data_IF_940167915637
#
_entry.id   IF_940167915637
#
_cell.length_a   1.000
_cell.length_b   1.000
_cell.length_c   1.000
_cell.angle_alpha   90.00
_cell.angle_beta   90.00
_cell.angle_gamma   90.00
#
_symmetry.space_group_name_H-M   'P 1'
#
loop_
_entity.id
_entity.type
_entity.pdbx_description
1 polymer ?
#
# COMPACT_ATOMS: atom_id res chain seq x y z
N UNK A 1 -7.31 -3.16 18.49
CA UNK A 1 -7.16 -3.58 17.11
C UNK A 1 -8.28 -4.54 17.12
N UNK A 2 -9.06 -4.78 15.82
CA UNK A 2 -9.68 -6.04 15.18
C UNK A 2 -8.74 -5.98 14.05
N UNK A 3 -8.50 -7.07 13.75
CA UNK A 3 -7.70 -7.56 12.14
C UNK A 3 -9.26 -8.60 11.03
N UNK A 4 -9.73 -8.07 10.47
CA UNK A 4 -10.34 -8.61 9.22
C UNK A 4 -9.61 -8.83 8.09
N UNK A 5 -9.11 -10.05 7.48
CA UNK A 5 -8.46 -10.97 7.17
C UNK A 5 -9.10 -12.16 6.30
N UNK A 6 -8.10 -12.29 5.34
CA UNK A 6 -8.69 -13.88 4.40
C UNK A 6 -7.11 -15.04 4.07
N UNK A 7 -6.50 -15.03 5.08
CA UNK A 7 -4.98 -15.51 5.76
C UNK A 7 -4.42 -16.19 4.52
N UNK A 8 -3.62 -15.59 3.44
CA UNK A 8 -2.76 -15.86 2.84
C UNK A 8 -1.09 -15.40 3.41
N UNK A 9 0.15 -15.61 2.84
CA UNK A 9 1.44 -15.86 3.12
C UNK A 9 1.62 -14.51 3.99
N UNK A 10 1.03 -13.53 3.40
CA UNK A 10 1.16 -11.90 3.69
C UNK A 10 0.60 -11.59 5.30
N UNK A 11 -0.93 -12.39 4.65
CA UNK A 11 -1.77 -12.03 6.11
C UNK A 11 -1.30 -12.54 7.38
N UNK A 12 -0.93 -14.02 7.60
CA UNK A 12 -0.53 -14.82 8.41
C UNK A 12 1.38 -13.73 8.95
N UNK A 13 1.75 -13.78 7.92
CA UNK A 13 3.08 -12.38 8.24
C UNK A 13 2.58 -11.17 9.20
N UNK A 14 1.61 -10.65 8.94
CA UNK A 14 0.95 -9.39 9.63
C UNK A 14 0.33 -9.74 10.80
N UNK A 15 -0.74 -10.71 10.71
CA UNK A 15 -0.87 -11.85 12.27
C UNK A 15 0.22 -11.74 13.31
N UNK A 16 1.72 -12.50 12.74
CA UNK A 16 2.45 -13.01 13.68
C UNK A 16 3.25 -11.34 14.27
N UNK A 17 2.69 -10.59 13.08
CA UNK A 17 3.82 -9.30 13.70
C UNK A 17 3.03 -8.89 14.57
N UNK A 18 1.65 -8.50 14.22
CA UNK A 18 0.67 -7.82 15.50
C UNK A 18 0.38 -8.55 16.73
N UNK A 19 0.44 -9.97 16.35
CA UNK A 19 0.71 -10.88 18.40
C UNK A 19 1.72 -10.08 18.23
N UNK A 20 3.26 -10.44 18.23
CA UNK A 20 4.75 -10.35 18.60
C UNK A 20 4.59 -8.82 19.26
N UNK A 21 3.83 -7.81 19.05
CA UNK A 21 3.81 -6.55 19.28
C UNK A 21 3.02 -6.37 20.58
N UNK A 22 3.61 -6.20 22.20
CA UNK A 22 2.61 -6.29 23.22
C UNK A 22 1.71 -4.58 23.27
N UNK A 23 1.85 -4.17 22.48
CA UNK A 23 1.78 -2.32 22.55
C UNK A 23 0.44 -2.76 21.08
N UNK A 24 0.30 -3.81 20.96
CA UNK A 24 -0.82 -3.69 20.13
C UNK A 24 -1.94 -4.68 20.49
N UNK A 25 -3.02 -4.50 21.44
CA UNK A 25 -4.05 -5.06 21.72
C UNK A 25 -4.90 -5.42 21.26
N UNK A 26 -4.69 -6.42 20.34
CA UNK A 26 -5.08 -7.38 19.42
C UNK A 26 -6.56 -7.93 20.14
N UNK A 27 -8.06 -7.68 19.47
CA UNK A 27 -9.00 -8.12 20.17
C UNK A 27 -9.22 -9.64 19.67
N UNK A 28 -9.60 -9.73 18.40
CA UNK A 28 -9.44 -10.84 17.64
C UNK A 28 -9.36 -10.99 15.93
N UNK A 29 -9.78 -11.84 15.49
CA UNK A 29 -9.74 -12.10 13.79
C UNK A 29 -11.33 -12.19 12.99
N UNK A 30 -11.57 -11.92 12.37
CA UNK A 30 -12.80 -11.83 11.46
C UNK A 30 -12.56 -12.29 10.72
N UNK A 31 -12.70 -13.60 9.49
CA UNK A 31 -12.22 -14.40 8.53
C UNK A 31 -13.07 -13.95 7.55
N UNK A 32 -12.58 -13.67 5.99
CA UNK A 32 -13.52 -13.47 5.38
C UNK A 32 -12.84 -14.64 3.54
N UNK A 33 -13.71 -14.95 2.65
CA UNK A 33 -13.41 -15.44 1.36
C UNK A 33 -12.32 -14.28 1.06
N UNK A 34 -10.97 -14.71 -0.06
CA UNK A 34 -10.91 -14.19 -0.61
C UNK A 34 -9.14 -14.89 -1.42
N UNK A 35 -8.26 -14.75 -0.68
CA UNK A 35 -7.13 -16.12 -1.21
C UNK A 35 -7.59 -17.54 -1.58
N UNK A 36 -8.41 -17.35 -0.12
CA UNK A 36 -8.54 -19.44 -1.26
C UNK A 36 -9.96 -19.01 -0.16
N UNK A 37 -10.91 -20.26 -0.07
CA UNK A 37 -12.30 -20.16 0.29
C UNK A 37 -12.38 -20.29 1.78
N UNK A 38 -13.49 -19.28 2.40
CA UNK A 38 -13.69 -19.51 3.38
C UNK A 38 -13.17 -20.55 4.36
N UNK A 39 -13.57 -21.73 4.39
CA UNK A 39 -13.21 -23.03 4.96
C UNK A 39 -11.74 -23.19 5.29
N UNK A 40 -10.58 -22.32 4.09
CA UNK A 40 -9.14 -23.08 4.19
C UNK A 40 -8.89 -21.70 4.78
N UNK A 41 -9.10 -20.08 4.61
CA UNK A 41 -8.91 -19.21 5.15
C UNK A 41 -8.56 -19.01 6.83
N UNK A 42 -9.59 -19.94 7.19
CA UNK A 42 -10.28 -20.44 8.92
C UNK A 42 -9.36 -20.92 9.28
N UNK A 43 -9.08 -22.36 8.46
CA UNK A 43 -8.02 -23.29 8.67
C UNK A 43 -6.38 -22.89 8.84
N UNK A 44 -5.83 -21.86 7.71
CA UNK A 44 -4.91 -21.53 8.56
C UNK A 44 -4.73 -20.46 9.35
N UNK A 45 -5.84 -19.67 9.38
CA UNK A 45 -5.98 -18.54 11.09
C UNK A 45 -5.68 -19.80 12.06
N UNK A 46 -6.60 -20.76 11.88
CA UNK A 46 -6.66 -21.34 13.29
C UNK A 46 -5.30 -22.03 13.52
N UNK A 47 -4.52 -22.98 12.45
CA UNK A 47 -3.41 -23.07 12.65
C UNK A 47 -1.85 -22.37 12.89
N UNK A 48 -1.88 -21.15 12.69
CA UNK A 48 -1.54 -20.06 13.34
C UNK A 48 -1.46 -19.57 14.36
N UNK A 49 -2.76 -19.48 14.96
CA UNK A 49 -3.18 -19.26 16.40
C UNK A 49 -3.12 -20.19 17.45
N UNK A 50 -2.49 -21.20 16.79
CA UNK A 50 -2.26 -22.57 18.01
C UNK A 50 -1.04 -22.04 17.75
N UNK A 51 0.25 -21.80 16.58
CA UNK A 51 1.05 -22.00 16.60
C UNK A 51 1.97 -21.26 17.39
N UNK A 52 1.32 -19.80 17.29
CA UNK A 52 1.93 -18.74 18.28
C UNK A 52 1.01 -18.66 19.60
N UNK A 53 0.24 -19.38 19.81
CA UNK A 53 -0.17 -19.47 21.14
C UNK A 53 -1.38 -18.06 21.41
N UNK A 54 -1.99 -17.62 20.37
CA UNK A 54 -2.85 -16.33 20.28
C UNK A 54 -3.85 -16.86 21.00
N UNK A 55 -4.05 -16.79 21.97
CA UNK A 55 -5.82 -16.78 23.04
C UNK A 55 -6.69 -15.73 22.18
N UNK A 56 -5.99 -15.42 21.71
CA UNK A 56 -7.66 -13.83 20.95
C UNK A 56 -8.30 -14.59 19.60
N UNK A 57 -10.06 -14.88 19.93
CA UNK A 57 -10.94 -15.28 19.34
C UNK A 57 -11.03 -15.10 17.71
N UNK A 58 -11.15 -16.39 17.18
CA UNK A 58 -11.23 -16.31 15.55
C UNK A 58 -12.36 -16.64 15.36
N UNK A 59 -12.88 -15.79 14.15
CA UNK A 59 -14.32 -16.16 13.60
C UNK A 59 -14.74 -16.03 12.46
N UNK A 60 -15.18 -16.69 11.60
CA UNK A 60 -15.82 -17.00 10.21
C UNK A 60 -16.98 -16.34 10.21
N UNK A 61 -16.44 -15.50 8.83
CA UNK A 61 -17.12 -14.63 8.36
C UNK A 61 -18.21 -15.08 6.95
N UNK A 62 -17.97 -13.72 6.09
CA UNK A 62 -18.76 -13.73 4.54
C UNK A 62 -18.12 -15.06 3.61
N UNK A 63 -18.52 -15.95 3.31
CA UNK A 63 -17.80 -17.46 2.63
C UNK A 63 -17.75 -16.78 0.45
N UNK A 64 -18.81 -15.50 0.44
CA UNK A 64 -18.50 -15.37 -0.85
C UNK A 64 -19.15 -13.48 -0.83
N UNK A 65 -18.97 -13.05 -1.50
CA UNK A 65 -18.84 -11.41 -1.83
C UNK A 65 -20.58 -10.73 -2.11
N UNK A 66 -20.59 -9.44 -1.61
CA UNK A 66 -22.17 -9.09 -1.66
C UNK A 66 -22.68 -9.52 -2.62
N UNK A 67 -22.28 -9.40 -4.26
CA UNK A 67 -22.71 -9.80 -5.36
C UNK A 67 -21.60 -10.09 -6.29
N UNK A 68 -21.79 -11.00 -7.09
CA UNK A 68 -21.10 -11.96 -8.22
C UNK A 68 -20.62 -13.59 -7.32
N UNK A 69 -19.63 -13.97 -8.02
CA UNK A 69 -19.39 -15.28 -7.74
C UNK A 69 -17.95 -15.47 -6.75
N UNK A 70 -17.51 -15.90 -6.04
CA UNK A 70 -16.31 -15.54 -5.22
C UNK A 70 -15.23 -15.81 -5.84
N UNK A 71 -14.03 -15.34 -6.35
CA UNK A 71 -13.13 -14.90 -6.77
C UNK A 71 -11.60 -15.12 -5.44
N UNK A 72 -10.77 -16.48 -6.47
CA UNK A 72 -10.33 -16.88 -5.35
C UNK A 72 -8.38 -16.40 -5.54
N UNK A 73 -7.84 -16.32 -5.31
CA UNK A 73 -6.19 -16.07 -5.48
C UNK A 73 -5.73 -17.51 -5.71
N UNK A 74 -6.12 -18.68 -4.83
CA UNK A 74 -6.21 -20.41 -5.84
C UNK A 74 -7.03 -20.64 -7.15
N UNK A 75 -8.15 -19.96 -7.09
CA UNK A 75 -8.79 -20.70 -8.09
C UNK A 75 -8.17 -19.90 -9.57
N UNK A 76 -7.60 -18.67 -9.63
CA UNK A 76 -6.26 -18.25 -10.68
C UNK A 76 -5.04 -18.62 -10.67
N UNK A 77 -4.44 -19.02 -9.21
CA UNK A 77 -3.16 -19.45 -9.66
C UNK A 77 -3.15 -20.95 -9.15
N UNK A 78 -3.93 -21.93 -9.26
CA UNK A 78 -3.73 -22.72 -8.42
C UNK A 78 -3.81 -23.57 -7.44
N UNK A 79 -3.63 -24.62 -6.67
CA UNK A 79 -3.30 -25.37 -5.86
C UNK A 79 -1.44 -25.22 -5.09
N UNK A 80 -1.57 -24.29 -4.65
CA UNK A 80 0.21 -24.07 -4.62
C UNK A 80 0.23 -21.92 -4.04
N UNK A 81 -1.00 -21.21 -4.52
CA UNK A 81 -0.62 -19.87 -4.74
C UNK A 81 -0.71 -19.41 -3.05
N UNK A 82 -0.95 -17.98 -3.07
CA UNK A 82 -0.83 -17.44 -1.49
C UNK A 82 -2.04 -18.07 -0.67
N UNK A 83 -2.80 -18.38 -0.84
CA UNK A 83 -3.90 -18.98 0.13
C UNK A 83 -3.93 -20.48 -0.08
N UNK A 84 -2.98 -21.46 -0.20
CA UNK A 84 -2.51 -22.17 0.22
C UNK A 84 -1.01 -22.36 1.33
N UNK A 85 -1.52 -21.96 2.04
CA UNK A 85 -0.63 -22.44 3.39
C UNK A 85 -0.50 -24.06 2.82
N UNK A 86 1.24 -23.97 2.55
CA UNK A 86 1.55 -25.67 2.43
C UNK A 86 1.43 -26.42 3.90
N UNK A 87 1.15 -27.48 3.45
CA UNK A 87 0.64 -28.46 4.84
C UNK A 87 2.00 -28.42 6.12
N UNK A 88 2.66 -27.86 6.42
CA UNK A 88 3.95 -27.31 7.03
C UNK A 88 3.39 -27.26 8.24
N UNK A 89 2.35 -26.25 8.35
CA UNK A 89 2.08 -26.11 9.89
C UNK A 89 1.14 -27.07 10.68
N UNK A 90 0.99 -27.71 11.38
CA UNK A 90 0.30 -28.41 12.40
C UNK A 90 -1.02 -28.48 12.33
N UNK A 91 -1.75 -29.57 11.88
CA UNK A 91 -3.20 -29.41 11.75
C UNK A 91 -3.79 -28.67 12.79
N UNK A 92 -4.48 -27.63 12.70
CA UNK A 92 -5.09 -27.32 13.80
C UNK A 92 -6.31 -28.23 15.02
N UNK A 93 -6.49 -28.51 15.79
CA UNK A 93 -6.95 -29.07 17.02
C UNK A 93 -7.69 -27.99 17.83
N UNK A 94 -7.69 -26.38 17.52
CA UNK A 94 -8.23 -25.40 17.60
C UNK A 94 -9.33 -24.93 17.05
N UNK A 95 -10.97 -24.57 17.38
CA UNK A 95 -11.88 -24.45 16.84
C UNK A 95 -12.19 -22.64 16.41
N UNK A 96 -12.62 -22.33 15.58
CA UNK A 96 -13.47 -20.48 15.81
C UNK A 96 -14.53 -20.66 16.80
N UNK A 97 -14.47 -19.26 17.57
CA UNK A 97 -15.25 -18.54 18.26
C UNK A 97 -16.59 -19.07 17.24
N UNK A 98 -17.58 -19.07 18.10
CA UNK A 98 -18.92 -18.88 17.66
C UNK A 98 -19.37 -17.25 17.68
N UNK A 99 -19.53 -17.24 16.50
CA UNK A 99 -20.62 -15.74 15.80
C UNK A 99 -20.35 -15.65 14.30
N UNK A 100 -20.57 -14.88 14.01
CA UNK A 100 -20.22 -14.08 12.72
C UNK A 100 -18.89 -12.93 12.76
N UNK A 101 -18.21 -12.74 11.93
CA UNK A 101 -17.17 -11.95 11.88
C UNK A 101 -17.52 -10.52 11.71
N UNK A 102 -18.73 -10.12 11.08
CA UNK A 102 -19.31 -9.08 10.92
C UNK A 102 -20.16 -8.58 12.59
N UNK A 103 -20.95 -9.33 12.99
CA UNK A 103 -21.36 -9.15 14.39
C UNK A 103 -20.46 -9.00 15.47
N UNK A 104 -19.27 -9.59 15.54
CA UNK A 104 -18.67 -9.40 16.68
C UNK A 104 -17.49 -8.25 16.45
N UNK A 105 -17.19 -7.92 14.94
CA UNK A 105 -17.07 -6.44 14.86
C UNK A 105 -17.54 -5.56 15.50
N UNK A 106 -19.24 -5.49 14.94
CA UNK A 106 -20.05 -4.71 15.80
C UNK A 106 -19.85 -4.36 17.32
N UNK A 107 -19.98 -5.65 18.20
CA UNK A 107 -19.60 -5.97 19.31
C UNK A 107 -18.51 -5.39 19.94
N UNK A 108 -17.52 -5.85 19.17
CA UNK A 108 -16.12 -5.17 19.84
C UNK A 108 -16.22 -3.38 19.11
N UNK A 109 -16.84 -2.94 18.38
CA UNK A 109 -16.73 -1.77 18.34
C UNK A 109 -17.95 -0.97 19.25
N UNK A 110 -18.98 -1.84 19.59
CA UNK A 110 -19.63 -0.79 20.82
C UNK A 110 -19.24 -1.15 22.19
N UNK A 111 -18.05 -2.14 22.22
CA UNK A 111 -17.46 -2.52 23.81
C UNK A 111 -16.02 -1.29 23.65
N UNK A 112 -15.90 -0.58 22.55
CA UNK A 112 -14.47 -0.11 22.58
C UNK A 112 -14.59 1.10 21.69
N UNK A 113 -16.10 2.04 21.83
CA UNK A 113 -16.54 3.23 20.85
C UNK A 113 -15.51 4.51 21.09
N UNK A 114 -14.67 4.86 19.24
CA UNK A 114 -13.82 5.56 19.23
C UNK A 114 -12.22 5.30 19.70
N UNK A 115 -12.38 3.93 20.18
CA UNK A 115 -10.90 3.56 20.10
C UNK A 115 -10.69 2.22 19.73
N UNK A 116 -11.36 1.80 18.73
CA UNK A 116 -11.01 0.21 18.15
C UNK A 116 -10.69 0.77 16.68
N UNK A 117 -9.21 0.58 16.47
CA UNK A 117 -8.91 0.54 14.82
C UNK A 117 -9.25 -0.86 14.11
N UNK A 118 -9.99 -0.67 13.27
CA UNK A 118 -9.94 -1.70 11.89
C UNK A 118 -8.79 -1.98 11.53
N UNK A 119 -8.35 -3.01 11.08
CA UNK A 119 -7.59 -3.57 10.19
C UNK A 119 -7.72 -4.37 9.01
N UNK A 120 -8.01 -3.97 7.99
CA UNK A 120 -8.87 -4.76 6.89
C UNK A 120 -8.20 -5.02 6.36
N UNK A 121 -7.59 -6.32 6.12
CA UNK A 121 -6.46 -6.58 4.72
C UNK A 121 -6.84 -7.55 3.88
N UNK A 122 -8.15 -7.76 3.35
CA UNK A 122 -9.11 -8.81 2.93
C UNK A 122 -9.91 -7.84 2.36
N UNK A 123 -10.84 -8.34 1.33
CA UNK A 123 -11.98 -8.29 0.70
C UNK A 123 -12.67 -7.82 1.81
N UNK A 124 -13.29 -6.70 1.71
CA UNK A 124 -14.56 -5.55 2.78
C UNK A 124 -15.61 -6.18 2.87
N UNK A 125 -16.17 -7.55 2.63
CA UNK A 125 -17.53 -8.45 2.50
C UNK A 125 -17.98 -8.42 3.98
N UNK A 126 -17.27 -8.32 4.94
CA UNK A 126 -17.84 -8.59 6.51
C UNK A 126 -17.55 -7.27 7.12
N UNK A 127 -16.46 -6.42 6.71
CA UNK A 127 -16.79 -4.72 6.96
C UNK A 127 -17.91 -3.96 6.37
N UNK A 128 -18.39 -4.41 5.18
CA UNK A 128 -19.60 -3.71 4.25
C UNK A 128 -20.59 -3.89 4.92
N UNK A 129 -20.68 -5.65 5.33
CA UNK A 129 -22.02 -6.50 6.07
C UNK A 129 -22.32 -5.56 7.25
N UNK A 130 -21.05 -5.29 8.48
CA UNK A 130 -21.57 -4.80 9.92
C UNK A 130 -21.51 -3.72 9.51
N UNK A 131 -21.36 -2.64 8.77
CA UNK A 131 -22.05 -1.42 7.98
C UNK A 131 -23.12 -1.01 8.16
N UNK A 132 -24.02 -2.27 7.43
CA UNK A 132 -25.23 -2.04 6.70
C UNK A 132 -25.43 -2.94 7.56
N UNK A 133 -25.77 -3.64 8.61
CA UNK A 133 -26.15 -4.20 9.76
C UNK A 133 -26.21 -3.27 11.23
N UNK A 134 -25.09 -2.42 10.78
CA UNK A 134 -24.58 -0.91 12.10
C UNK A 134 -24.23 -0.33 11.41
N UNK A 135 -25.07 0.62 10.99
CA UNK A 135 -24.95 1.82 10.17
C UNK A 135 -24.06 2.96 10.68
N UNK A 136 -24.21 2.98 12.52
CA UNK A 136 -23.25 4.07 13.04
C UNK A 136 -21.96 3.74 13.21
N UNK A 137 -21.60 2.39 12.52
CA UNK A 137 -20.82 1.61 12.96
C UNK A 137 -19.46 2.64 12.43
N UNK A 138 -19.26 3.33 10.81
CA UNK A 138 -18.28 4.38 10.86
C UNK A 138 -17.60 5.59 12.26
N UNK A 139 -18.85 5.68 12.73
CA UNK A 139 -18.50 6.76 13.94
C UNK A 139 -18.00 6.21 14.96
N UNK A 140 -18.50 4.76 15.47
CA UNK A 140 -18.25 3.71 16.40
C UNK A 140 -16.27 3.52 16.42
N UNK A 141 -15.76 3.60 15.07
CA UNK A 141 -14.29 3.20 14.83
C UNK A 141 -13.72 3.98 14.96
N UNK A 142 -12.38 4.08 15.45
CA UNK A 142 -11.05 5.08 15.60
C UNK A 142 -10.84 5.17 14.11
N UNK A 143 -10.66 4.56 13.71
CA UNK A 143 -9.76 4.34 11.69
C UNK A 143 -9.98 3.23 11.35
N UNK A 144 -10.19 3.14 10.18
CA UNK A 144 -9.74 1.78 9.56
C UNK A 144 -8.54 1.89 9.14
N UNK A 145 -7.90 1.21 9.02
CA UNK A 145 -6.45 0.70 8.51
C UNK A 145 -6.72 -0.23 7.15
N UNK A 146 -6.67 0.05 6.24
CA UNK A 146 -6.67 -1.10 4.86
C UNK A 146 -6.24 -1.08 4.03
N UNK A 147 -5.63 -2.32 4.03
CA UNK A 147 -4.70 -2.96 2.82
C UNK A 147 -5.88 -3.06 1.17
N UNK A 148 -5.36 -2.65 0.54
CA UNK A 148 -6.26 -2.48 -0.69
C UNK A 148 -6.21 -1.65 -1.74
N UNK A 149 -6.96 -1.66 -2.51
CA UNK A 149 -6.91 -0.45 -4.15
C UNK A 149 -5.14 -0.34 -4.40
N UNK A 150 -5.63 0.67 -5.53
CA UNK A 150 -4.25 1.31 -5.91
C UNK A 150 -4.64 2.61 -6.50
N UNK A 151 -3.75 3.65 -6.39
CA UNK A 151 -3.96 5.13 -7.33
C UNK A 151 -3.89 4.99 -9.12
N UNK A 152 -3.46 4.09 -9.39
CA UNK A 152 -2.21 3.95 -10.14
C UNK A 152 -2.49 2.42 -10.80
N UNK A 153 -2.41 1.32 -10.53
CA UNK A 153 -2.54 -0.15 -10.74
C UNK A 153 -3.38 -1.19 -9.93
N UNK A 154 -3.86 -2.00 -10.34
CA UNK A 154 -4.22 -3.73 -9.63
C UNK A 154 -3.47 -4.65 -9.73
N UNK A 155 -3.71 -5.34 -8.96
CA UNK A 155 -2.91 -7.16 -8.76
C UNK A 155 -3.62 -8.09 -9.30
N UNK A 156 -4.90 -7.81 -9.27
CA UNK A 156 -5.30 -8.91 -9.66
C UNK A 156 -6.22 -8.68 -10.85
N UNK A 157 -6.58 -7.38 -11.20
CA UNK A 157 -6.59 -6.92 -12.90
C UNK A 157 -6.12 -5.84 -13.03
N UNK A 158 -5.88 -5.01 -14.32
CA UNK A 158 -5.00 -4.17 -14.64
C UNK A 158 -5.31 -3.26 -13.74
N UNK A 159 -6.38 -2.50 -13.57
CA UNK A 159 -7.02 -1.63 -12.75
C UNK A 159 -7.81 -1.52 -11.58
N UNK A 160 -7.52 -3.33 -10.97
CA UNK A 160 -8.20 -3.51 -9.41
C UNK A 160 -6.73 -4.28 -8.61
N UNK A 161 -7.15 -3.66 -7.30
CA UNK A 161 -6.19 -4.01 -6.53
C UNK A 161 -7.05 -5.35 -6.15
N UNK A 162 -6.90 -6.68 -5.89
CA UNK A 162 -7.39 -8.13 -4.95
C UNK A 162 -7.99 -7.82 -4.36
N UNK A 163 -8.50 -7.21 -3.11
CA UNK A 163 -8.65 -7.10 -1.96
C UNK A 163 -10.07 -6.07 -2.65
N UNK A 164 -10.27 -5.16 -3.42
CA UNK A 164 -11.23 -4.49 -3.57
C UNK A 164 -11.95 -5.32 -5.10
N UNK A 165 -11.42 -5.58 -6.00
CA UNK A 165 -11.76 -6.48 -6.91
C UNK A 165 -12.85 -7.78 -6.62
N UNK A 166 -12.15 -8.25 -5.39
CA UNK A 166 -12.64 -9.70 -4.77
C UNK A 166 -14.39 -8.94 -4.18
N UNK A 167 -14.55 -7.81 -3.86
CA UNK A 167 -15.99 -7.52 -3.72
C UNK A 167 -15.67 -5.73 -3.96
N UNK A 168 -15.98 -5.33 -4.79
CA UNK A 168 -15.97 -4.36 -5.23
C UNK A 168 -17.01 -3.26 -4.89
N UNK A 169 -18.45 -4.14 -4.55
CA UNK A 169 -19.41 -3.38 -4.26
C UNK A 169 -19.31 -3.36 -2.30
N UNK A 170 -18.31 -4.32 -1.89
CA UNK A 170 -18.40 -4.04 -0.64
C UNK A 170 -17.43 -2.75 -0.07
N UNK A 171 -16.65 -2.50 -1.00
CA UNK A 171 -15.63 -1.67 -1.25
C UNK A 171 -16.60 -0.21 -1.44
N UNK A 172 -17.01 0.18 -2.28
CA UNK A 172 -18.01 0.85 -2.31
C UNK A 172 -18.87 1.36 -1.34
N UNK A 173 -19.49 0.52 -0.04
CA UNK A 173 -19.94 0.63 0.58
C UNK A 173 -19.06 1.66 1.48
N UNK A 174 -17.82 1.00 2.31
CA UNK A 174 -16.69 1.45 3.26
C UNK A 174 -16.33 2.54 3.00
N UNK A 175 -15.96 2.90 1.36
CA UNK A 175 -15.71 4.18 0.97
C UNK A 175 -16.41 5.55 1.08
N UNK A 176 -17.61 4.82 0.55
CA UNK A 176 -18.95 5.69 1.22
C UNK A 176 -19.32 6.17 2.38
N UNK A 177 -19.07 4.91 3.42
CA UNK A 177 -19.57 4.89 4.74
C UNK A 177 -18.70 6.59 5.72
N UNK A 178 -18.49 7.45 5.17
CA UNK A 178 -17.23 8.57 6.22
C UNK A 178 -16.89 7.97 6.85
N UNK A 179 -16.24 6.85 7.01
CA UNK A 179 -15.51 6.71 8.43
C UNK A 179 -13.97 6.92 8.18
N UNK A 180 -12.92 7.32 9.26
CA UNK A 180 -11.68 7.50 8.72
C UNK A 180 -10.45 6.21 7.88
N UNK A 181 -10.34 6.69 7.23
CA UNK A 181 -9.46 5.60 6.22
C UNK A 181 -8.40 5.65 5.75
N UNK A 182 -7.26 5.22 6.18
CA UNK A 182 -6.07 4.90 5.89
C UNK A 182 -5.94 3.97 5.30
N UNK A 183 -5.54 4.34 3.87
CA UNK A 183 -5.56 3.25 2.29
C UNK A 183 -3.74 2.66 2.24
N UNK A 184 -3.23 1.58 2.26
CA UNK A 184 -1.98 1.63 1.55
C UNK A 184 -2.29 0.23 0.70
N UNK A 185 -2.01 0.89 -0.59
CA UNK A 185 -2.33 0.35 -1.60
C UNK A 185 -1.27 -0.16 -2.36
N UNK A 186 -1.54 -0.83 -3.35
CA UNK A 186 -0.15 -1.39 -4.33
C UNK A 186 0.95 -0.39 -5.26
N UNK A 187 0.70 0.83 -5.17
CA UNK A 187 1.41 2.06 -5.28
C UNK A 187 2.99 1.76 -6.24
N UNK A 188 3.06 1.62 -7.16
CA UNK A 188 4.53 2.41 -7.84
C UNK A 188 4.54 3.83 -7.47
N UNK A 189 6.23 3.87 -6.38
CA UNK A 189 6.47 4.90 -6.73
C UNK A 189 7.84 5.27 -7.63
N UNK A 190 7.87 6.26 -8.35
CA UNK A 190 9.51 6.50 -9.33
C UNK A 190 9.53 7.68 -8.58
N UNK A 191 10.66 7.75 -8.08
CA UNK A 191 11.54 8.70 -7.41
C UNK A 191 13.08 9.19 -8.49
N UNK A 192 12.92 10.21 -8.60
CA UNK A 192 14.32 10.50 -9.92
C UNK A 192 14.78 12.19 -9.21
N UNK A 193 15.55 12.27 -10.21
CA UNK A 193 16.48 13.61 -10.19
C UNK A 193 16.80 14.36 -11.54
N UNK A 194 16.09 15.38 -11.32
CA UNK A 194 15.95 16.45 -13.27
C UNK A 194 17.83 17.59 -13.01
N UNK A 195 18.30 17.77 -13.94
CA UNK A 195 19.33 18.54 -14.03
C UNK A 195 18.73 19.53 -15.52
N UNK A 196 19.62 20.54 -15.73
CA UNK A 196 19.64 21.64 -16.77
C UNK A 196 19.46 20.15 -18.06
N UNK A 197 20.36 19.53 -17.98
CA UNK A 197 20.95 19.12 -19.18
C UNK A 197 20.19 18.12 -19.34
N UNK A 198 19.21 17.03 -18.68
CA UNK A 198 18.90 16.09 -18.99
C UNK A 198 17.76 15.57 -17.47
N UNK A 199 17.48 14.38 -17.38
CA UNK A 199 16.88 13.19 -16.15
C UNK A 199 18.56 12.75 -15.78
N UNK A 200 18.81 13.17 -14.29
CA UNK A 200 20.35 12.59 -13.77
C UNK A 200 20.05 11.08 -13.50
N UNK A 201 19.02 10.60 -12.76
CA UNK A 201 18.54 9.66 -11.81
C UNK A 201 17.05 9.58 -11.95
N UNK A 202 16.50 8.19 -12.04
CA UNK A 202 15.09 7.34 -11.64
C UNK A 202 15.19 6.00 -10.62
N UNK A 203 14.12 6.14 -10.27
CA UNK A 203 14.03 5.01 -9.15
C UNK A 203 12.86 4.29 -9.35
N UNK A 204 12.63 3.20 -10.15
CA UNK A 204 10.39 2.96 -9.52
C UNK A 204 11.23 1.93 -8.69
N UNK A 205 9.98 1.89 -7.48
CA UNK A 205 9.76 1.12 -6.28
C UNK A 205 8.15 0.23 -5.80
N UNK A 206 7.99 -0.24 -4.95
CA UNK A 206 6.62 -0.62 -4.83
C UNK A 206 6.66 0.44 -3.27
N UNK A 207 5.40 0.99 -2.84
CA UNK A 207 5.06 1.66 -1.71
C UNK A 207 5.77 3.24 -1.56
N UNK A 208 5.76 3.80 -0.46
CA UNK A 208 5.97 5.13 -0.62
C UNK A 208 7.25 5.55 -0.53
N UNK A 209 7.71 7.05 -0.59
CA UNK A 209 9.13 7.25 0.02
C UNK A 209 9.59 7.36 0.78
N UNK A 210 9.86 6.52 1.92
CA UNK A 210 10.11 6.86 3.10
C UNK A 210 11.32 6.75 3.46
N UNK A 211 11.99 7.16 4.33
CA UNK A 211 13.59 7.07 4.69
C UNK A 211 15.12 5.93 4.30
N UNK A 212 14.36 4.78 4.20
CA UNK A 212 15.11 3.13 3.17
C UNK A 212 14.92 3.93 2.16
N UNK A 213 13.70 3.44 1.55
CA UNK A 213 13.79 3.73 0.19
C UNK A 213 14.32 5.72 -0.87
N UNK A 214 14.96 6.27 0.40
CA UNK A 214 15.36 7.40 -0.02
C UNK A 214 16.54 7.36 -0.13
N UNK A 215 17.47 6.92 0.97
CA UNK A 215 18.53 6.21 1.36
C UNK A 215 19.27 5.10 -0.07
N UNK A 216 18.40 4.17 -0.02
CA UNK A 216 18.32 3.58 -1.12
C UNK A 216 18.67 4.59 -2.78
N UNK A 217 17.68 4.88 -3.25
CA UNK A 217 18.29 6.01 -3.87
C UNK A 217 19.46 6.78 -4.24
N UNK A 218 19.36 7.50 -3.64
CA UNK A 218 20.59 8.19 -2.96
C UNK A 218 22.05 7.51 -3.12
N UNK A 219 22.34 6.30 -2.38
CA UNK A 219 23.52 5.65 -2.85
C UNK A 219 23.45 4.96 -3.86
N UNK A 220 23.11 4.24 -4.18
CA UNK A 220 22.79 3.64 -5.68
C UNK A 220 22.41 4.30 -7.03
N UNK A 221 21.78 5.31 -6.98
CA UNK A 221 21.04 6.16 -8.35
C UNK A 221 21.41 7.38 -8.24
N UNK A 222 21.50 7.89 -7.09
CA UNK A 222 21.85 9.81 -7.58
C UNK A 222 23.41 9.87 -7.32
N UNK A 223 23.96 9.46 -6.24
CA UNK A 223 25.44 9.80 -5.91
C UNK A 223 26.38 9.36 -6.95
N UNK A 224 25.99 8.35 -7.43
CA UNK A 224 27.35 7.99 -8.99
C UNK A 224 26.47 8.64 -9.85
N UNK A 225 25.20 9.35 -10.16
CA UNK A 225 25.47 10.66 -10.95
C UNK A 225 25.92 12.10 -10.63
N UNK A 226 26.14 12.31 -9.77
CA UNK A 226 26.38 13.61 -9.15
C UNK A 226 27.96 13.93 -9.79
N UNK A 227 28.68 15.60 -9.92
CA UNK A 227 29.42 15.76 -10.16
C UNK A 227 30.11 17.24 -9.04
N UNK A 228 31.05 16.95 -9.27
CA UNK A 228 31.55 18.29 -7.63
C UNK A 228 31.01 19.53 -8.64
N UNK A 229 30.66 20.38 -7.20
CA UNK A 229 30.42 21.75 -7.80
C UNK A 229 28.70 21.63 -8.08
N UNK A 230 27.51 20.56 -8.56
CA UNK A 230 26.60 21.08 -8.40
C UNK A 230 25.88 21.60 -7.31
N UNK A 231 24.67 21.97 -7.40
CA UNK A 231 23.65 22.20 -6.57
C UNK A 231 22.56 21.22 -6.34
N UNK A 232 22.11 20.40 -5.41
CA UNK A 232 21.49 19.46 -5.52
C UNK A 232 20.03 20.64 -4.57
N UNK A 233 18.90 20.66 -5.37
CA UNK A 233 17.95 21.01 -4.88
C UNK A 233 17.13 19.68 -4.55
N UNK A 234 16.66 20.05 -3.34
CA UNK A 234 15.82 18.82 -2.89
C UNK A 234 13.97 19.40 -2.16
N UNK A 235 13.23 18.24 -2.70
CA UNK A 235 11.95 19.03 -1.98
C UNK A 235 11.67 18.94 -0.55
N UNK A 236 11.12 19.33 -0.01
CA UNK A 236 11.06 19.30 1.48
C UNK A 236 10.08 18.45 2.26
N UNK A 237 10.51 17.08 1.37
CA UNK A 237 9.86 15.91 2.36
C UNK A 237 10.52 15.11 3.64
N UNK A 238 10.11 14.37 4.74
CA UNK A 238 10.65 14.09 5.77
C UNK A 238 11.72 12.90 5.20
N UNK A 239 11.77 12.46 4.39
CA UNK A 239 12.63 11.77 3.70
C UNK A 239 14.25 12.02 3.54
N UNK A 240 13.60 12.84 2.73
CA UNK A 240 14.93 13.87 2.08
C UNK A 240 15.90 14.78 3.43
N UNK A 241 15.28 14.73 4.60
CA UNK A 241 15.72 15.17 6.21
C UNK A 241 16.70 14.33 6.60
N UNK A 242 16.57 12.69 5.91
CA UNK A 242 17.25 11.50 6.90
C UNK A 242 18.47 12.24 6.90
N UNK A 243 19.15 11.52 8.81
CA UNK A 243 20.47 11.79 8.69
C UNK A 243 21.31 10.81 7.75
N UNK A 244 22.34 11.60 7.38
CA UNK A 244 23.72 10.99 6.49
C UNK A 244 23.21 11.33 4.87
N UNK A 245 21.80 12.27 4.61
CA UNK A 245 21.60 12.73 3.13
C UNK A 245 22.59 13.71 3.07
N UNK A 246 22.55 14.07 3.59
CA UNK A 246 23.20 15.96 3.32
C UNK A 246 24.59 15.97 3.62
N UNK A 247 25.24 14.83 4.53
CA UNK A 247 26.89 14.72 4.40
C UNK A 247 27.39 13.86 3.42
N UNK A 248 25.94 12.52 2.63
CA UNK A 248 26.95 11.95 1.25
C UNK A 248 26.55 12.38 0.26
N UNK A 249 26.05 13.85 0.10
CA UNK A 249 25.87 14.63 -0.87
C UNK A 249 26.92 15.75 -0.96
N UNK A 250 27.50 15.89 -0.25
CA UNK A 250 28.81 16.89 0.49
C UNK A 250 29.63 16.48 -0.07
N UNK A 251 29.85 14.84 0.29
CA UNK A 251 30.56 14.55 0.28
C UNK A 251 31.23 13.71 -1.10
N UNK A 252 30.34 14.46 -1.89
CA UNK A 252 30.51 14.02 -3.44
C UNK A 252 30.99 15.17 -4.20
N UNK A 253 30.86 16.29 -3.26
CA UNK A 253 31.71 17.51 -3.55
C UNK A 253 30.33 18.64 -3.65
N UNK A 254 29.11 17.99 -3.44
CA UNK A 254 27.75 18.79 -3.89
C UNK A 254 27.44 19.76 -2.92
N UNK A 255 26.60 20.76 -3.54
CA UNK A 255 25.75 21.59 -1.98
C UNK A 255 24.65 21.19 -2.20
N UNK A 256 23.82 20.86 -0.54
CA UNK A 256 22.54 20.64 -0.65
C UNK A 256 21.41 22.53 -0.62
N UNK A 257 20.48 22.02 -1.28
CA UNK A 257 19.29 23.00 -0.56
C UNK A 257 18.06 22.75 -0.63
N UNK A 258 17.10 22.89 0.06
CA UNK A 258 15.43 22.55 0.42
C UNK A 258 14.90 23.63 -0.13
N UNK A 259 13.99 22.99 -1.44
CA UNK A 259 12.91 24.06 -1.57
C UNK A 259 12.24 24.53 -0.28
N UNK A 260 11.24 25.62 -0.01
CA UNK A 260 10.52 25.93 0.67
C UNK A 260 9.27 25.22 0.89
N UNK A 261 8.73 24.63 2.60
CA UNK A 261 7.63 24.09 2.55
C UNK A 261 6.45 24.68 1.55
N UNK A 262 5.91 23.56 0.94
CA UNK A 262 4.19 23.92 0.12
C UNK A 262 4.91 24.36 -0.90
N UNK A 263 5.75 25.02 -1.11
CA UNK A 263 6.29 25.56 -2.79
C UNK A 263 6.45 24.30 -4.02
N UNK A 264 5.81 23.52 -4.69
CA UNK A 264 6.03 22.57 -5.30
C UNK A 264 6.20 23.79 -6.92
N UNK A 265 5.86 24.67 -7.16
CA UNK A 265 6.08 25.67 -8.45
C UNK A 265 7.64 25.77 -7.97
N UNK A 266 8.33 26.00 -7.29
CA UNK A 266 10.20 26.20 -7.28
C UNK A 266 10.75 24.88 -7.40
N UNK A 267 10.14 23.36 -7.72
CA UNK A 267 10.37 22.39 -7.66
C UNK A 267 10.57 22.21 -9.85
N UNK A 268 11.43 22.18 -10.21
CA UNK A 268 11.31 21.63 -11.87
C UNK A 268 10.96 19.99 -11.93
N UNK A 269 11.06 19.52 -11.37
CA UNK A 269 10.74 17.98 -11.35
C UNK A 269 9.30 17.70 -11.41
N UNK A 270 8.89 18.50 -11.24
CA UNK A 270 6.99 18.76 -11.21
C UNK A 270 6.42 18.09 -12.52
N UNK A 271 7.23 19.59 -13.58
CA UNK A 271 6.70 19.83 -15.21
C UNK A 271 6.95 18.42 -15.60
N UNK A 272 8.24 17.61 -15.18
CA UNK A 272 8.56 16.17 -15.99
C UNK A 272 7.49 15.37 -15.29
N UNK A 273 7.06 15.10 -14.08
CA UNK A 273 6.51 13.81 -13.74
C UNK A 273 5.46 14.33 -13.78
N UNK A 274 4.42 15.95 -14.23
CA UNK A 274 3.17 16.09 -15.13
C UNK A 274 2.89 15.77 -16.43
N UNK A 275 4.37 15.91 -17.46
CA UNK A 275 4.75 15.31 -18.47
C UNK A 275 4.58 13.76 -18.44
N UNK A 276 4.93 13.29 -17.71
CA UNK A 276 5.72 11.93 -17.80
C UNK A 276 3.92 10.87 -17.39
N UNK A 277 3.13 11.44 -16.45
CA UNK A 277 2.01 10.78 -16.04
C UNK A 277 0.69 10.94 -17.41
N UNK A 278 1.17 12.17 -18.13
CA UNK A 278 0.39 12.21 -19.29
C UNK A 278 0.89 11.57 -20.26
N UNK A 279 1.74 10.73 -20.59
CA UNK A 279 2.38 10.32 -21.53
C UNK A 279 1.75 8.49 -20.79
N UNK A 280 2.06 8.37 -20.09
CA UNK A 280 1.33 6.53 -19.13
C UNK A 280 0.55 6.75 -19.25
N UNK A 281 -0.45 7.81 -18.93
CA UNK A 281 -2.42 8.02 -19.41
C UNK A 281 -2.68 7.69 -20.29
N UNK A 282 -1.60 7.78 -21.45
CA UNK A 282 -1.88 7.14 -22.82
C UNK A 282 -1.82 5.53 -23.20
N UNK A 283 -0.63 5.41 -22.40
CA UNK A 283 -0.10 4.00 -23.12
C UNK A 283 -1.08 3.12 -22.45
N UNK A 284 -1.55 2.69 -21.04
CA UNK A 284 -2.64 2.57 -20.50
C UNK A 284 -1.76 0.91 -20.04
N UNK A 285 -0.72 0.87 -19.63
CA UNK A 285 0.38 -0.25 -19.41
C UNK A 285 -0.65 -0.88 -18.51
N UNK A 286 -0.20 -2.66 -18.08
CA UNK A 286 -1.46 -3.54 -17.58
C UNK A 286 -0.39 -4.28 -16.78
N UNK A 287 0.94 -4.36 -16.68
CA UNK A 287 1.57 -5.57 -15.61
C UNK A 287 2.44 -4.31 -15.19
N UNK A 288 3.16 -4.80 -14.25
CA UNK A 288 4.14 -4.24 -13.57
C UNK A 288 5.57 -4.30 -14.40
N UNK A 289 5.73 -5.17 -15.14
CA UNK A 289 6.53 -4.61 -16.02
C UNK A 289 6.66 -3.85 -17.26
N UNK A 290 5.75 -3.74 -18.16
CA UNK A 290 4.89 -3.10 -18.93
C UNK A 290 4.83 -1.25 -18.52
N UNK A 291 4.28 -1.61 -17.17
CA UNK A 291 4.09 -0.02 -16.22
C UNK A 291 5.97 0.35 -16.26
N UNK A 292 7.02 -0.60 -15.66
CA UNK A 292 8.31 0.05 -15.32
C UNK A 292 8.17 0.14 -16.98
N UNK A 293 8.62 -0.59 -18.12
CA UNK A 293 8.93 0.02 -19.32
C UNK A 293 8.39 0.93 -20.12
N UNK A 294 6.73 1.41 -19.76
CA UNK A 294 5.82 2.34 -20.20
C UNK A 294 6.98 3.80 -19.34
N UNK A 295 7.37 3.79 -18.17
CA UNK A 295 7.99 4.60 -17.33
C UNK A 295 9.18 5.04 -17.36
N UNK A 296 9.93 4.06 -18.14
CA UNK A 296 11.25 4.08 -18.88
C UNK A 296 10.99 5.10 -20.33
N UNK A 297 10.55 4.53 -20.96
CA UNK A 297 10.16 4.95 -22.10
C UNK A 297 9.20 6.34 -22.29
N UNK A 298 8.44 7.06 -20.98
CA UNK A 298 8.30 8.07 -20.99
C UNK A 298 8.89 9.27 -20.69
N UNK A 299 10.27 8.29 -19.66
CA UNK A 299 11.56 9.30 -19.28
C UNK A 299 11.73 9.49 -20.12
N UNK A 300 12.73 8.96 -21.40
CA UNK A 300 13.22 9.15 -23.17
C UNK A 300 12.23 10.01 -23.95
N UNK A 301 11.28 10.18 -23.59
CA UNK A 301 10.50 11.27 -24.25
C UNK A 301 10.79 12.77 -23.80
N UNK A 302 11.78 12.88 -22.61
CA UNK A 302 11.34 14.32 -21.99
C UNK A 302 13.04 15.02 -22.93
N UNK A 303 12.31 16.30 -23.70
CA UNK A 303 13.37 16.54 -24.23
C UNK A 303 13.95 18.15 -23.88
N UNK A 304 15.15 17.89 -23.97
CA UNK A 304 15.80 19.40 -23.28
C UNK A 304 15.35 20.48 -23.64
N UNK A 305 14.37 20.65 -24.56
CA UNK A 305 13.35 22.16 -24.61
C UNK A 305 12.38 22.18 -23.21
N UNK A 306 11.62 20.82 -23.15
CA UNK A 306 10.72 20.79 -21.46
C UNK A 306 11.77 21.14 -20.09
N UNK A 307 12.54 20.56 -20.05
CA UNK A 307 13.37 20.73 -19.02
C UNK A 307 14.03 22.58 -18.77
N UNK A 308 14.40 22.65 -20.00
CA UNK A 308 14.74 24.26 -20.08
C UNK A 308 13.27 25.21 -19.61
N UNK A 309 12.09 25.06 -20.18
CA UNK A 309 10.69 25.56 -20.17
C UNK A 309 10.38 25.07 -18.39
N UNK A 310 10.52 24.05 -17.92
CA UNK A 310 10.46 23.75 -16.68
C UNK A 310 11.67 24.32 -15.52
N UNK A 311 12.73 24.92 -15.82
CA UNK A 311 13.26 25.53 -14.50
C UNK A 311 13.13 26.60 -15.42
N UNK A 312 13.33 27.35 -16.36
CA UNK A 312 12.65 28.81 -16.43
C UNK A 312 11.54 29.33 -15.16
N UNK A 313 10.25 28.23 -15.87
CA UNK A 313 9.36 28.79 -15.00
C UNK A 313 8.98 28.71 -13.93
N UNK A 314 9.79 27.70 -12.89
CA UNK A 314 10.36 27.80 -11.55
C UNK A 314 11.36 28.57 -11.03
N UNK A 315 11.98 29.40 -12.04
CA UNK A 315 12.63 31.13 -11.92
C UNK A 315 14.26 30.19 -11.82
N UNK A 316 14.52 29.50 -12.12
CA UNK A 316 16.14 29.05 -12.32
C UNK A 316 16.33 29.71 -13.17
N UNK A 317 17.29 30.67 -13.50
CA UNK A 317 17.94 31.22 -14.74
C UNK A 317 18.99 30.46 -15.73
N UNK A 318 18.63 29.75 -16.33
CA UNK A 318 19.75 28.98 -16.79
C UNK A 318 20.45 29.98 -18.23
N UNK A 319 21.29 30.59 -17.75
CA UNK A 319 22.23 31.33 -19.07
C UNK A 319 22.26 30.51 -20.06
#
# INVERSE_FOLDING_TARGET
MWIDTDPGFDDLAAITLAAARPELNLLGLGLVVGNAPLSRTLDNALRLAQVLQLERPVYGGCDRPILGHAESAENLLGLGAPGSLDRRLPPATWGSEPGHAALELIRAAQTYPGELTLVAIAPLTNVALAMRLEPQLPELLQEIVLMGGSTNQGNHTAAAEFNIYADPEAAAVVFGSGARISMFGLNLTTIGALSCTGMQAAMVFTGATDKTAFLTFLHQVLLPTLRPGQIVVMDNLGAHRTRGVQPAIEAAGCTVIFTLPYSPEFNPIEGCWSKVKAILRGIAARTRESLTQAIASALDLIMLQDIQGWFNHAGYCLG
#
